data_IF_486746263075
#
_entry.id   IF_486746263075
#
_cell.length_a   1.000
_cell.length_b   1.000
_cell.length_c   1.000
_cell.angle_alpha   90.00
_cell.angle_beta   90.00
_cell.angle_gamma   90.00
#
_symmetry.space_group_name_H-M   'P 1'
#
loop_
_entity.id
_entity.type
_entity.pdbx_description
1 polymer ?
#
# COMPACT_ATOMS: atom_id res chain seq x y z
N UNK A 1 -30.54 -39.86 -12.28
CA UNK A 1 -30.81 -39.08 -10.64
C UNK A 1 -31.27 -38.21 -10.54
N UNK A 2 -31.85 -37.25 -9.37
CA UNK A 2 -32.57 -36.19 -9.23
C UNK A 2 -31.40 -35.11 -8.84
N UNK A 3 -31.80 -33.55 -9.15
CA UNK A 3 -30.76 -32.39 -9.14
C UNK A 3 -29.58 -32.84 -7.72
N UNK A 4 -30.44 -32.72 -6.70
CA UNK A 4 -29.33 -33.59 -5.24
C UNK A 4 -28.19 -34.53 -5.48
N UNK A 5 -28.61 -35.48 -5.89
CA UNK A 5 -27.94 -37.01 -6.03
C UNK A 5 -26.83 -36.67 -6.75
N UNK A 6 -26.94 -35.84 -7.94
CA UNK A 6 -25.88 -35.83 -9.49
C UNK A 6 -24.83 -34.60 -8.75
N UNK A 7 -25.59 -33.70 -7.87
CA UNK A 7 -24.55 -32.33 -7.34
C UNK A 7 -23.99 -33.11 -6.30
N UNK A 8 -24.27 -34.18 -5.26
CA UNK A 8 -23.50 -34.40 -4.58
C UNK A 8 -22.47 -35.70 -5.06
N UNK A 9 -22.92 -36.36 -6.07
CA UNK A 9 -21.93 -37.40 -6.91
C UNK A 9 -20.85 -36.55 -7.59
N UNK A 10 -21.28 -35.15 -7.83
CA UNK A 10 -19.63 -34.56 -8.75
C UNK A 10 -19.24 -33.56 -7.38
N UNK A 11 -19.51 -33.52 -6.16
CA UNK A 11 -18.88 -32.79 -5.18
C UNK A 11 -19.51 -31.52 -5.65
N UNK A 12 -20.32 -30.84 -5.98
CA UNK A 12 -20.77 -29.93 -6.18
C UNK A 12 -22.33 -29.03 -5.71
N UNK A 13 -22.77 -28.04 -5.17
CA UNK A 13 -23.90 -27.34 -4.76
C UNK A 13 -25.37 -27.75 -6.09
N UNK A 14 -26.25 -27.85 -5.59
CA UNK A 14 -27.10 -28.21 -6.25
C UNK A 14 -26.94 -26.15 -7.24
N UNK A 15 -27.28 -25.61 -6.22
CA UNK A 15 -27.06 -23.77 -7.12
C UNK A 15 -26.26 -23.81 -8.24
N UNK A 16 -24.96 -24.61 -7.55
CA UNK A 16 -23.68 -24.90 -8.78
C UNK A 16 -24.19 -25.19 -9.99
N UNK A 17 -24.81 -26.25 -10.07
CA UNK A 17 -25.59 -27.20 -11.37
C UNK A 17 -26.78 -26.34 -12.17
N UNK A 18 -27.38 -25.44 -11.23
CA UNK A 18 -28.77 -24.40 -11.98
C UNK A 18 -27.60 -23.01 -12.63
N UNK A 19 -26.53 -22.92 -12.13
CA UNK A 19 -25.73 -21.99 -12.33
C UNK A 19 -24.90 -22.47 -13.86
N UNK A 20 -24.52 -23.60 -13.79
CA UNK A 20 -24.09 -24.25 -15.09
C UNK A 20 -25.40 -24.48 -16.24
N UNK A 21 -26.31 -24.66 -15.99
CA UNK A 21 -27.51 -25.11 -16.76
C UNK A 21 -27.86 -23.68 -17.04
N UNK A 22 -27.89 -22.21 -16.19
CA UNK A 22 -27.83 -20.87 -17.06
C UNK A 22 -26.74 -20.63 -17.86
N UNK A 23 -26.20 -21.30 -17.66
CA UNK A 23 -24.64 -20.67 -18.76
C UNK A 23 -24.80 -21.62 -19.96
N UNK A 24 -24.83 -22.78 -19.97
CA UNK A 24 -25.53 -23.38 -20.95
C UNK A 24 -23.89 -24.61 -20.90
N UNK A 25 -23.36 -24.24 -19.72
CA UNK A 25 -22.49 -25.50 -20.01
C UNK A 25 -22.42 -26.77 -19.51
N UNK A 26 -24.32 -26.84 -19.08
CA UNK A 26 -24.62 -28.25 -18.60
C UNK A 26 -26.29 -28.25 -19.18
N UNK A 27 -26.33 -28.98 -20.50
CA UNK A 27 -27.67 -29.32 -20.91
C UNK A 27 -29.00 -29.77 -20.19
N UNK A 28 -30.19 -29.03 -20.22
CA UNK A 28 -31.13 -29.47 -19.49
C UNK A 28 -31.50 -30.39 -19.78
N UNK A 29 -31.70 -31.46 -18.47
CA UNK A 29 -32.18 -32.69 -18.53
C UNK A 29 -33.50 -32.93 -18.60
N UNK A 30 -34.11 -33.45 -19.56
CA UNK A 30 -35.31 -33.98 -19.33
C UNK A 30 -36.11 -34.09 -18.31
N UNK A 31 -37.40 -33.82 -18.36
CA UNK A 31 -38.12 -34.09 -16.59
C UNK A 31 -39.17 -35.08 -16.75
N UNK A 32 -38.79 -35.44 -15.89
CA UNK A 32 -40.05 -36.73 -15.35
C UNK A 32 -41.49 -36.34 -15.79
N UNK A 33 -42.51 -37.27 -15.39
CA UNK A 33 -43.70 -36.88 -15.62
C UNK A 33 -44.33 -36.19 -14.16
N UNK A 34 -43.65 -36.15 -13.10
CA UNK A 34 -44.05 -35.98 -12.24
C UNK A 34 -42.92 -34.00 -11.92
N UNK A 35 -42.85 -33.87 -13.08
CA UNK A 35 -42.03 -32.77 -13.61
C UNK A 35 -40.68 -32.51 -12.84
N UNK A 36 -40.25 -33.24 -12.42
CA UNK A 36 -38.16 -33.29 -11.68
C UNK A 36 -37.50 -33.79 -12.95
N UNK A 37 -36.24 -32.91 -12.49
CA UNK A 37 -35.59 -32.84 -13.80
C UNK A 37 -34.45 -34.39 -13.55
N UNK A 38 -34.42 -34.97 -14.12
CA UNK A 38 -33.93 -36.70 -14.60
C UNK A 38 -32.23 -36.03 -15.60
N UNK A 39 -31.29 -36.56 -14.25
CA UNK A 39 -30.35 -36.27 -14.88
C UNK A 39 -29.64 -38.13 -14.88
N UNK A 40 -28.37 -37.94 -16.15
CA UNK A 40 -27.99 -39.49 -16.51
C UNK A 40 -26.42 -39.21 -16.57
N UNK A 41 -25.60 -40.32 -16.66
CA UNK A 41 -24.60 -40.46 -16.58
C UNK A 41 -23.23 -39.19 -17.72
N UNK A 42 -24.12 -39.00 -18.73
CA UNK A 42 -23.77 -37.92 -19.74
C UNK A 42 -23.57 -36.44 -18.94
N UNK A 43 -24.52 -36.07 -17.94
CA UNK A 43 -24.56 -34.99 -17.48
C UNK A 43 -23.42 -35.00 -16.50
N UNK A 44 -23.50 -36.47 -15.58
CA UNK A 44 -22.20 -36.49 -14.57
C UNK A 44 -20.85 -35.77 -15.07
N UNK A 45 -20.73 -36.55 -16.47
CA UNK A 45 -19.38 -36.19 -17.04
C UNK A 45 -19.02 -35.47 -17.25
N UNK A 46 -20.22 -34.46 -17.82
CA UNK A 46 -20.16 -32.85 -18.34
C UNK A 46 -19.49 -31.86 -16.83
N UNK A 47 -20.51 -32.72 -15.92
CA UNK A 47 -20.31 -31.79 -14.59
C UNK A 47 -18.46 -32.11 -13.84
N UNK A 48 -17.98 -33.70 -14.12
CA UNK A 48 -16.83 -33.76 -13.49
C UNK A 48 -15.61 -32.90 -14.38
N UNK A 49 -15.83 -32.99 -16.02
CA UNK A 49 -14.87 -31.92 -16.45
C UNK A 49 -15.21 -30.44 -16.36
N UNK A 50 -16.10 -29.92 -16.45
CA UNK A 50 -16.43 -28.99 -15.60
C UNK A 50 -15.35 -28.16 -14.31
N UNK A 51 -15.56 -28.89 -13.20
CA UNK A 51 -15.12 -29.08 -12.23
C UNK A 51 -13.45 -29.53 -12.27
N UNK A 52 -13.16 -30.20 -13.42
CA UNK A 52 -11.49 -30.51 -13.29
C UNK A 52 -10.97 -29.20 -13.99
N UNK A 53 -11.37 -28.80 -14.91
CA UNK A 53 -11.20 -27.39 -15.66
C UNK A 53 -11.19 -26.34 -14.42
N UNK A 54 -12.43 -25.95 -14.07
CA UNK A 54 -12.62 -24.62 -12.91
C UNK A 54 -11.32 -25.15 -11.56
N UNK A 55 -11.21 -26.28 -11.40
CA UNK A 55 -10.07 -26.49 -10.34
C UNK A 55 -9.18 -26.06 -11.29
N UNK A 56 -8.28 -26.28 -11.97
CA UNK A 56 -7.38 -25.85 -13.16
C UNK A 56 -7.13 -23.91 -13.30
N UNK A 57 -8.04 -23.45 -12.81
CA UNK A 57 -8.02 -22.08 -13.06
C UNK A 57 -9.09 -21.91 -14.18
N UNK A 58 -9.47 -22.12 -15.02
CA UNK A 58 -9.91 -22.03 -16.65
C UNK A 58 -11.56 -21.51 -15.97
N UNK A 59 -11.52 -20.13 -16.29
CA UNK A 59 -12.54 -19.28 -16.18
C UNK A 59 -13.94 -20.08 -16.43
N UNK A 60 -15.05 -19.58 -16.27
CA UNK A 60 -16.49 -20.13 -16.71
C UNK A 60 -16.70 -19.97 -18.09
N UNK A 61 -16.34 -18.42 -18.52
CA UNK A 61 -16.86 -18.21 -19.76
C UNK A 61 -15.80 -18.80 -21.04
N UNK A 62 -14.84 -19.44 -20.73
CA UNK A 62 -13.75 -19.99 -21.86
C UNK A 62 -14.19 -21.46 -21.61
N UNK A 63 -14.83 -22.55 -20.59
CA UNK A 63 -15.16 -24.06 -20.79
C UNK A 63 -15.67 -24.50 -22.21
N UNK A 64 -16.39 -23.16 -22.63
CA UNK A 64 -17.36 -23.79 -24.56
C UNK A 64 -16.22 -24.30 -25.15
N UNK A 65 -14.89 -23.26 -25.33
CA UNK A 65 -13.92 -23.41 -26.17
C UNK A 65 -13.45 -24.62 -25.76
N UNK A 66 -12.50 -24.69 -24.44
CA UNK A 66 -11.76 -25.97 -24.06
C UNK A 66 -12.72 -27.17 -24.38
N UNK A 67 -13.90 -27.32 -23.91
CA UNK A 67 -14.82 -28.29 -23.76
C UNK A 67 -14.77 -29.02 -25.14
N UNK A 68 -14.88 -27.99 -26.43
CA UNK A 68 -14.86 -28.24 -27.75
C UNK A 68 -13.89 -28.84 -28.90
N UNK A 69 -13.04 -28.45 -28.27
CA UNK A 69 -11.22 -28.65 -29.19
C UNK A 69 -10.33 -28.78 -28.52
N UNK A 70 -9.69 -30.04 -28.48
CA UNK A 70 -8.10 -29.93 -27.79
C UNK A 70 -6.71 -29.38 -27.84
N UNK A 71 -7.01 -28.18 -29.48
CA UNK A 71 -5.57 -27.17 -29.82
C UNK A 71 -6.28 -26.13 -28.82
N UNK A 72 -6.85 -25.48 -28.59
CA UNK A 72 -7.69 -24.54 -28.00
C UNK A 72 -6.88 -24.55 -26.17
N UNK A 73 -7.06 -26.06 -25.67
CA UNK A 73 -6.60 -26.50 -24.60
C UNK A 73 -5.34 -26.25 -24.20
N UNK A 74 -4.29 -26.48 -25.22
CA UNK A 74 -3.07 -26.22 -25.07
C UNK A 74 -2.61 -24.36 -24.65
N UNK A 75 -3.34 -24.13 -25.63
CA UNK A 75 -3.04 -22.64 -25.61
C UNK A 75 -3.55 -21.49 -23.88
N UNK A 76 -4.46 -22.42 -23.57
CA UNK A 76 -5.33 -21.92 -22.38
C UNK A 76 -4.00 -22.63 -21.29
N UNK A 77 -3.38 -24.02 -21.34
CA UNK A 77 -2.39 -24.36 -20.12
C UNK A 77 -1.36 -23.97 -20.44
N UNK A 78 -1.37 -23.30 -21.53
CA UNK A 78 0.56 -22.21 -21.41
C UNK A 78 -0.33 -20.91 -21.03
N UNK A 79 -1.15 -20.38 -21.30
CA UNK A 79 -2.19 -19.14 -20.44
C UNK A 79 -1.97 -18.99 -18.79
N UNK A 80 -2.27 -19.64 -18.28
CA UNK A 80 -2.63 -20.26 -17.40
C UNK A 80 -1.68 -20.64 -16.54
N UNK A 81 -0.41 -21.59 -17.29
CA UNK A 81 1.06 -21.46 -16.37
C UNK A 81 1.78 -20.28 -15.86
N UNK A 82 1.45 -19.20 -16.67
CA UNK A 82 2.04 -18.05 -17.41
C UNK A 82 1.08 -17.13 -15.85
N UNK A 83 -0.07 -16.86 -16.06
CA UNK A 83 -0.71 -16.12 -14.92
C UNK A 83 -0.37 -16.92 -13.55
N UNK A 84 -0.07 -17.99 -13.56
CA UNK A 84 0.08 -19.03 -12.07
C UNK A 84 1.94 -18.16 -11.93
N UNK A 85 2.92 -18.49 -12.48
CA UNK A 85 4.39 -17.79 -12.19
C UNK A 85 4.11 -16.54 -11.41
N UNK A 86 3.67 -15.83 -12.46
CA UNK A 86 3.52 -14.37 -12.49
C UNK A 86 2.65 -14.21 -10.60
N UNK A 87 1.78 -14.77 -10.55
CA UNK A 87 1.55 -14.70 -9.07
C UNK A 87 2.30 -15.15 -7.82
N UNK A 88 3.22 -16.34 -8.30
CA UNK A 88 3.76 -16.81 -7.53
C UNK A 88 5.28 -15.77 -7.25
N UNK A 89 5.73 -15.04 -8.32
CA UNK A 89 6.38 -13.92 -8.48
C UNK A 89 6.09 -12.52 -7.56
N UNK A 90 4.50 -12.43 -7.71
CA UNK A 90 3.90 -11.32 -7.03
C UNK A 90 3.92 -11.72 -4.95
N UNK A 91 3.53 -12.84 -5.00
CA UNK A 91 3.29 -13.13 -3.78
C UNK A 91 5.21 -13.46 -2.99
N UNK A 92 6.27 -14.38 -3.96
CA UNK A 92 7.48 -13.98 -3.22
C UNK A 92 8.09 -12.48 -3.10
N UNK A 93 7.54 -11.42 -4.10
CA UNK A 93 8.07 -10.09 -3.60
C UNK A 93 7.53 -9.46 -2.65
N UNK A 94 5.99 -10.22 -2.22
CA UNK A 94 5.47 -9.31 -1.21
C UNK A 94 6.01 -9.91 0.11
N UNK A 95 6.31 -11.54 0.32
CA UNK A 95 7.05 -12.12 1.03
C UNK A 95 8.85 -11.56 1.57
N UNK A 96 9.26 -11.08 0.24
CA UNK A 96 10.49 -10.34 0.63
C UNK A 96 10.47 -9.35 1.32
N UNK A 97 9.14 -8.44 0.65
CA UNK A 97 9.34 -7.02 1.59
C UNK A 97 8.50 -7.50 3.48
N UNK A 98 7.86 -8.54 3.42
CA UNK A 98 7.38 -8.35 4.83
C UNK A 98 9.21 -8.95 5.42
N UNK A 99 9.56 -9.97 5.23
CA UNK A 99 10.48 -10.40 5.38
C UNK A 99 11.45 -9.23 6.24
N UNK A 100 11.84 -7.91 4.96
CA UNK A 100 12.43 -6.62 5.41
C UNK A 100 11.90 -5.95 6.12
N UNK A 101 10.53 -5.68 6.24
CA UNK A 101 10.02 -5.01 7.31
C UNK A 101 9.40 -5.38 9.13
N UNK A 102 9.86 -6.35 9.06
CA UNK A 102 10.14 -7.38 10.14
C UNK A 102 11.43 -7.51 10.37
N UNK A 103 12.57 -7.16 9.55
CA UNK A 103 13.78 -7.17 10.43
C UNK A 103 14.53 -5.59 10.68
N UNK A 104 13.68 -5.26 9.61
CA UNK A 104 14.15 -3.64 10.31
C UNK A 104 13.32 -3.03 11.16
N UNK A 105 12.59 -3.14 11.62
CA UNK A 105 11.28 -2.65 12.75
C UNK A 105 10.86 -1.89 12.40
N UNK A 106 11.05 -1.23 11.34
CA UNK A 106 10.00 -0.11 10.12
C UNK A 106 8.67 -0.14 10.51
N UNK A 107 8.19 1.36 10.89
CA UNK A 107 6.68 1.49 10.74
C UNK A 107 6.41 1.05 9.38
N UNK A 108 5.22 0.18 9.59
CA UNK A 108 4.57 -0.57 8.27
C UNK A 108 3.89 0.23 7.51
N UNK A 109 3.16 1.69 7.97
CA UNK A 109 2.38 2.22 7.18
C UNK A 109 3.45 3.57 6.32
N UNK A 110 4.70 3.20 6.48
CA UNK A 110 5.68 4.26 5.74
C UNK A 110 6.58 3.37 4.54
N UNK A 111 6.92 4.29 3.10
CA UNK A 111 7.63 3.11 2.66
C UNK A 111 9.27 3.05 2.82
N UNK A 112 9.80 2.01 2.39
CA UNK A 112 11.04 1.69 3.30
C UNK A 112 12.05 2.98 2.97
N UNK A 113 11.84 3.86 1.97
CA UNK A 113 12.84 4.74 2.19
C UNK A 113 12.75 5.53 3.06
N UNK A 114 11.48 6.29 3.43
CA UNK A 114 11.13 7.07 4.68
C UNK A 114 11.42 6.36 5.98
N UNK A 115 11.19 4.71 6.32
CA UNK A 115 11.13 3.91 7.47
C UNK A 115 12.36 4.44 8.01
N UNK A 116 13.70 4.42 7.24
CA UNK A 116 14.98 4.52 7.72
C UNK A 116 15.37 5.39 8.81
N UNK A 117 14.51 6.87 8.03
CA UNK A 117 14.93 8.03 8.65
C UNK A 117 14.24 8.11 10.03
N UNK A 118 13.58 7.08 10.49
CA UNK A 118 12.55 7.23 12.01
C UNK A 118 13.66 5.61 12.90
N UNK A 119 14.75 5.80 12.60
CA UNK A 119 15.42 4.51 12.88
C UNK A 119 15.52 3.80 14.69
N UNK A 120 15.04 5.02 15.13
CA UNK A 120 14.82 5.04 16.69
C UNK A 120 14.07 5.71 17.51
N UNK A 121 13.27 5.82 18.17
CA UNK A 121 12.07 7.01 19.11
C UNK A 121 13.52 7.06 19.87
N UNK A 122 14.11 8.58 20.16
CA UNK A 122 14.25 9.28 20.52
C UNK A 122 13.65 9.88 22.35
N UNK A 123 14.26 9.22 23.25
CA UNK A 123 13.64 9.15 24.36
C UNK A 123 13.42 10.57 24.92
N UNK A 124 14.19 11.77 23.97
CA UNK A 124 14.33 12.95 24.24
C UNK A 124 13.32 13.67 23.69
N UNK A 125 12.61 13.27 22.76
CA UNK A 125 11.45 13.67 22.48
C UNK A 125 10.13 13.69 22.61
N UNK A 126 9.23 14.42 23.36
CA UNK A 126 7.68 14.11 23.27
C UNK A 126 7.04 13.21 22.13
N UNK A 127 6.38 12.30 22.90
CA UNK A 127 5.24 11.77 21.77
C UNK A 127 4.27 12.40 21.15
N UNK A 128 4.15 13.64 21.38
CA UNK A 128 3.03 14.66 20.46
C UNK A 128 3.91 14.81 18.83
N UNK A 129 5.72 15.35 19.35
CA UNK A 129 5.98 15.88 18.44
C UNK A 129 6.82 14.54 17.53
N UNK A 130 7.10 13.47 17.96
CA UNK A 130 7.24 12.04 17.68
C UNK A 130 6.23 11.86 16.70
N UNK A 131 4.68 12.08 17.30
CA UNK A 131 3.68 11.09 16.26
C UNK A 131 3.47 12.75 15.39
N UNK A 132 3.69 14.12 15.70
CA UNK A 132 3.37 14.89 14.16
C UNK A 132 4.21 14.41 13.24
N UNK A 133 5.83 14.06 13.58
CA UNK A 133 6.51 13.77 12.18
C UNK A 133 6.88 12.11 11.92
N UNK A 134 6.06 11.42 12.54
CA UNK A 134 5.49 10.56 11.87
C UNK A 134 4.07 10.51 11.43
N UNK A 135 3.36 11.41 11.09
CA UNK A 135 1.80 11.76 10.50
C UNK A 135 2.41 12.03 8.99
N UNK A 136 3.78 13.27 9.64
CA UNK A 136 4.08 14.31 8.21
C UNK A 136 5.03 12.85 7.30
N UNK A 137 5.63 12.25 8.21
CA UNK A 137 5.85 11.23 6.90
C UNK A 137 5.37 10.57 6.02
N UNK A 138 4.03 9.79 6.94
CA UNK A 138 2.46 8.87 6.30
C UNK A 138 2.21 9.99 4.92
N UNK A 139 2.07 11.70 5.41
CA UNK A 139 1.46 12.07 4.02
C UNK A 139 2.08 12.45 2.95
N UNK A 140 3.68 12.85 3.29
CA UNK A 140 5.06 12.54 1.92
C UNK A 140 4.88 11.33 1.26
N UNK A 141 5.16 10.18 2.34
CA UNK A 141 4.87 8.94 1.37
C UNK A 141 3.74 8.42 0.67
N UNK A 142 2.80 9.31 0.43
CA UNK A 142 1.66 8.90 -0.05
C UNK A 142 1.66 9.84 -1.50
N UNK A 143 1.63 11.39 -0.71
CA UNK A 143 1.87 12.21 -1.92
C UNK A 143 3.22 12.19 -3.07
N UNK A 144 4.23 12.30 -2.60
CA UNK A 144 5.99 11.90 -3.26
C UNK A 144 5.48 10.69 -4.36
N UNK A 145 6.28 10.61 -5.29
CA UNK A 145 6.55 9.25 -6.23
C UNK A 145 7.97 8.46 -5.69
N UNK A 146 8.04 7.49 -6.74
CA UNK A 146 8.91 6.86 -6.25
C UNK A 146 10.39 7.70 -6.38
N UNK A 147 10.70 8.52 -7.01
CA UNK A 147 11.50 9.58 -7.30
C UNK A 147 11.69 10.57 -6.25
N UNK A 148 10.38 10.97 -6.00
CA UNK A 148 10.59 11.89 -4.79
C UNK A 148 10.70 11.35 -3.74
N UNK A 149 10.47 9.54 -2.76
CA UNK A 149 10.70 9.23 -2.07
C UNK A 149 12.46 9.53 -1.67
N UNK A 150 13.29 9.22 -3.39
CA UNK A 150 14.25 8.95 -3.54
C UNK A 150 15.43 10.69 -3.00
N UNK A 151 14.71 11.34 -3.35
CA UNK A 151 14.87 12.63 -2.91
C UNK A 151 14.84 13.03 -1.62
N UNK A 152 13.64 12.62 -0.90
CA UNK A 152 13.75 12.59 0.04
C UNK A 152 14.61 12.27 1.25
N UNK A 153 14.78 10.76 0.95
CA UNK A 153 15.74 9.87 1.43
C UNK A 153 17.05 10.22 1.64
N UNK A 154 17.39 10.69 0.24
CA UNK A 154 18.80 11.04 0.08
C UNK A 154 19.47 12.95 0.75
N UNK A 155 18.29 13.40 1.17
CA UNK A 155 18.18 14.82 1.10
C UNK A 155 18.18 14.97 3.42
N UNK A 156 17.27 13.43 3.70
CA UNK A 156 17.52 13.25 5.12
C UNK A 156 18.66 12.55 5.25
N UNK A 157 19.25 11.53 4.82
CA UNK A 157 21.21 10.71 4.79
C UNK A 157 21.47 11.80 5.09
N UNK A 158 21.78 12.70 4.59
CA UNK A 158 22.58 14.00 4.53
C UNK A 158 22.56 14.71 6.12
N UNK A 159 21.32 14.49 6.72
CA UNK A 159 21.07 14.95 8.17
C UNK A 159 21.92 14.17 9.20
N UNK A 160 23.18 13.99 9.66
CA UNK A 160 23.40 13.13 10.39
C UNK A 160 22.87 13.04 11.88
N UNK A 161 22.05 11.81 12.24
CA UNK A 161 21.04 11.85 13.43
C UNK A 161 21.52 12.43 14.79
N UNK A 162 22.67 12.30 14.89
CA UNK A 162 23.39 13.50 16.11
C UNK A 162 24.04 14.59 16.14
N UNK A 163 23.34 15.28 14.51
CA UNK A 163 22.97 16.82 14.57
C UNK A 163 21.64 16.92 14.80
N UNK A 164 20.65 15.99 14.24
CA UNK A 164 19.31 17.05 14.29
C UNK A 164 18.21 16.41 15.42
N UNK A 165 18.79 15.22 16.25
CA UNK A 165 17.95 14.69 17.94
C UNK A 165 18.35 15.92 18.81
N UNK A 166 19.40 16.49 18.78
CA UNK A 166 19.48 17.24 20.48
C UNK A 166 19.05 18.53 19.40
N UNK A 167 18.18 18.98 18.25
CA UNK A 167 17.46 19.68 18.19
C UNK A 167 16.22 19.77 17.96
N UNK A 168 15.74 18.44 17.21
CA UNK A 168 14.35 18.04 17.82
C UNK A 168 14.05 17.92 18.98
N UNK A 169 14.88 17.24 19.97
CA UNK A 169 14.57 17.25 21.67
C UNK A 169 14.46 19.09 21.97
N UNK A 170 14.85 20.07 21.37
CA UNK A 170 15.09 21.43 21.67
C UNK A 170 13.36 21.99 21.36
N UNK A 171 13.62 21.56 19.83
CA UNK A 171 11.63 21.95 19.76
C UNK A 171 10.97 21.61 20.39
N UNK A 172 11.01 20.17 20.55
CA UNK A 172 10.30 19.64 21.57
C UNK A 172 9.36 20.36 23.16
N UNK A 173 10.75 20.48 23.51
CA UNK A 173 10.78 20.81 24.68
C UNK A 173 10.37 22.51 24.60
N UNK A 174 9.74 23.44 23.86
CA UNK A 174 9.79 24.73 23.37
C UNK A 174 8.17 24.76 24.39
N UNK A 175 8.11 26.36 25.34
CA UNK A 175 6.84 26.47 25.53
C UNK A 175 6.92 27.87 25.69
N UNK A 176 5.62 28.49 26.39
CA UNK A 176 5.43 30.22 26.39
C UNK A 176 6.19 30.70 27.36
N UNK A 177 7.15 30.06 28.28
CA UNK A 177 8.38 30.36 28.89
C UNK A 177 9.05 30.41 28.71
N UNK A 178 9.75 29.75 27.33
CA UNK A 178 11.00 29.78 26.81
C UNK A 178 11.38 30.91 26.07
N UNK A 179 13.02 31.66 26.79
CA UNK A 179 13.52 32.66 26.63
C UNK A 179 13.95 32.59 24.93
N UNK A 180 12.98 34.24 24.25
CA UNK A 180 13.02 34.56 22.98
C UNK A 180 14.82 34.08 22.43
N UNK A 181 15.80 34.92 23.26
CA UNK A 181 17.09 34.47 22.89
C UNK A 181 17.52 32.35 22.63
N UNK A 182 16.92 31.49 23.21
CA UNK A 182 16.65 30.23 23.10
C UNK A 182 16.17 29.88 21.61
N UNK A 183 15.36 30.26 21.88
CA UNK A 183 14.03 30.42 20.59
C UNK A 183 15.05 30.70 19.22
N UNK A 184 15.86 31.97 19.59
CA UNK A 184 16.04 32.79 17.86
C UNK A 184 17.74 31.86 17.21
N UNK A 185 18.61 31.20 18.98
CA UNK A 185 19.63 30.29 18.36
C UNK A 185 19.07 28.69 18.16
N UNK A 186 18.11 28.72 18.65
CA UNK A 186 17.37 27.15 18.15
C UNK A 186 16.75 27.04 16.65
N UNK A 187 16.17 27.84 16.05
CA UNK A 187 15.94 28.78 14.56
C UNK A 187 17.37 28.69 13.80
N UNK A 188 18.07 29.69 13.99
CA UNK A 188 19.34 29.68 13.32
C UNK A 188 20.49 28.09 13.42
N UNK A 189 20.09 27.64 14.07
CA UNK A 189 21.16 26.21 14.13
C UNK A 189 20.09 24.73 13.40
N UNK A 190 18.85 24.87 13.46
CA UNK A 190 18.07 24.43 12.26
C UNK A 190 17.97 24.89 10.81
N UNK A 191 17.63 26.43 11.20
CA UNK A 191 18.07 26.84 9.03
C UNK A 191 19.70 26.34 9.08
N UNK A 192 20.50 26.56 9.71
CA UNK A 192 21.81 25.47 9.03
C UNK A 192 21.79 24.45 9.13
N UNK A 193 20.96 23.89 9.63
CA UNK A 193 21.33 22.15 9.27
C UNK A 193 20.18 21.70 8.18
N UNK A 194 19.14 22.26 8.00
CA UNK A 194 18.08 22.07 6.97
C UNK A 194 18.58 22.66 5.40
N UNK A 195 18.94 24.25 5.30
CA UNK A 195 19.51 24.30 4.17
C UNK A 195 19.93 23.33 3.28
N UNK A 196 20.86 22.75 3.44
CA UNK A 196 21.59 21.65 1.86
C UNK A 196 20.03 20.40 1.58
N UNK A 197 19.29 20.45 2.94
CA UNK A 197 18.18 19.59 2.48
C UNK A 197 17.12 20.38 2.11
N UNK A 198 16.78 21.49 2.14
CA UNK A 198 16.02 22.56 0.86
C UNK A 198 15.92 22.28 -0.40
N UNK A 199 18.32 22.72 -0.34
CA UNK A 199 18.00 23.02 -1.76
C UNK A 199 17.99 21.66 -2.55
N UNK A 200 17.91 20.61 -2.59
CA UNK A 200 17.61 19.91 -2.62
C UNK A 200 16.41 19.39 -2.60
N UNK A 201 15.33 19.86 -2.14
CA UNK A 201 13.75 19.29 -2.37
C UNK A 201 13.51 20.50 -3.27
N UNK A 202 14.14 21.41 -3.51
CA UNK A 202 13.81 22.47 -4.05
C UNK A 202 14.26 21.70 -6.06
N UNK A 203 14.51 20.54 -6.06
CA UNK A 203 14.35 19.61 -7.36
C UNK A 203 12.81 19.28 -7.70
N UNK A 204 12.35 19.07 -6.52
CA UNK A 204 11.06 18.08 -6.80
C UNK A 204 9.86 19.19 -7.22
N UNK A 205 8.97 18.59 -7.98
CA UNK A 205 7.68 19.64 -7.63
C UNK A 205 6.94 20.04 -6.69
N UNK A 206 6.27 20.83 -6.99
CA UNK A 206 5.85 21.87 -6.17
C UNK A 206 4.82 20.74 -5.37
N UNK A 207 3.78 21.19 -4.05
CA UNK A 207 2.69 20.37 -3.26
C UNK A 207 1.66 21.10 -3.85
N UNK A 208 0.74 20.11 -4.60
CA UNK A 208 -0.58 20.72 -4.84
C UNK A 208 -1.37 21.87 -3.96
N UNK A 209 -1.79 22.85 -4.23
CA UNK A 209 -2.36 23.62 -2.62
C UNK A 209 -2.98 22.90 -1.45
N UNK A 210 -4.06 22.38 -1.94
CA UNK A 210 -4.87 21.41 -0.96
C UNK A 210 -3.74 20.63 -0.46
N UNK A 211 -2.50 19.75 -0.45
CA UNK A 211 -2.23 19.05 0.13
C UNK A 211 -1.45 19.82 1.08
N UNK A 212 -0.63 21.57 0.44
CA UNK A 212 0.20 22.68 1.64
C UNK A 212 -0.77 22.75 2.76
N UNK A 213 -2.16 23.41 2.34
CA UNK A 213 -3.43 23.13 2.98
C UNK A 213 -3.24 22.39 4.26
N UNK A 214 -3.21 20.94 4.18
CA UNK A 214 -3.48 20.05 5.03
C UNK A 214 -2.60 20.06 5.90
N UNK A 215 -1.03 19.76 5.55
CA UNK A 215 0.04 20.55 5.60
C UNK A 215 0.16 21.16 7.04
N UNK A 216 -0.98 22.20 6.84
CA UNK A 216 -0.86 23.92 7.82
C UNK A 216 -1.97 23.29 8.64
N UNK A 217 -2.77 22.36 8.09
CA UNK A 217 -4.14 21.72 9.17
C UNK A 217 -2.99 21.39 10.22
N UNK A 218 -2.23 20.52 9.85
CA UNK A 218 -2.01 19.29 11.05
C UNK A 218 -0.87 19.97 11.45
N UNK A 219 0.02 21.07 11.12
CA UNK A 219 1.07 21.54 11.65
C UNK A 219 -0.33 22.56 13.20
N UNK A 220 -1.32 22.82 12.96
CA UNK A 220 -1.74 23.54 13.78
C UNK A 220 -2.89 22.95 14.79
N UNK A 221 -3.04 21.16 14.41
CA UNK A 221 -3.84 20.49 15.50
C UNK A 221 -2.55 19.41 16.32
N UNK A 222 -1.25 19.74 15.97
CA UNK A 222 0.01 18.68 16.41
C UNK A 222 0.72 19.78 17.38
N UNK A 223 0.83 20.72 16.83
CA UNK A 223 2.33 21.68 17.67
C UNK A 223 1.76 23.08 18.22
N UNK A 224 2.11 23.80 19.43
CA UNK A 224 1.44 24.27 20.54
C UNK A 224 2.24 26.06 19.62
N UNK A 225 1.48 26.72 20.20
CA UNK A 225 1.60 28.43 19.22
C UNK A 225 2.91 28.92 19.15
N UNK A 226 4.01 28.51 20.12
CA UNK A 226 5.25 28.96 20.20
C UNK A 226 6.39 27.37 18.86
N UNK A 227 5.95 26.49 19.25
CA UNK A 227 6.72 25.60 18.11
C UNK A 227 6.17 26.03 16.39
N UNK A 228 4.79 26.47 15.88
CA UNK A 228 4.11 27.12 14.76
C UNK A 228 4.88 27.79 14.66
N UNK A 229 5.22 29.01 15.49
CA UNK A 229 5.66 30.33 15.04
C UNK A 229 7.61 29.81 15.02
N UNK A 230 8.47 29.07 15.31
CA UNK A 230 9.39 28.32 15.16
C UNK A 230 8.91 28.06 14.09
N UNK A 231 8.82 27.20 13.38
CA UNK A 231 8.93 26.51 11.96
C UNK A 231 8.14 27.43 11.20
N UNK A 232 7.39 28.57 11.37
CA UNK A 232 6.97 29.07 10.44
C UNK A 232 8.05 30.32 10.56
N UNK A 233 8.81 30.50 11.19
CA UNK A 233 10.52 31.50 10.97
C UNK A 233 11.49 30.91 10.51
N UNK A 234 11.73 29.60 10.46
CA UNK A 234 12.39 28.60 9.63
C UNK A 234 12.23 28.44 8.48
N UNK A 235 10.90 28.21 7.67
CA UNK A 235 10.58 28.11 6.50
C UNK A 235 10.95 29.44 5.72
N UNK A 236 10.43 30.61 6.46
CA UNK A 236 10.43 31.95 6.04
C UNK A 236 12.60 32.56 5.75
N UNK A 237 12.81 31.76 6.84
CA UNK A 237 14.90 31.92 6.75
C UNK A 237 15.35 30.81 5.55
N UNK A 238 14.80 29.69 5.39
CA UNK A 238 14.97 29.05 4.12
C UNK A 238 14.20 29.83 2.81
N UNK A 239 13.59 29.95 2.83
CA UNK A 239 13.39 30.89 1.67
C UNK A 239 13.74 32.09 1.24
N UNK A 240 13.95 32.72 2.12
CA UNK A 240 14.66 33.96 2.36
C UNK A 240 15.89 34.01 2.65
N UNK A 241 17.25 33.54 2.05
CA UNK A 241 18.68 34.23 2.82
C UNK A 241 18.89 35.26 2.82
N UNK A 242 18.74 35.63 4.19
CA UNK A 242 19.58 37.41 4.00
C UNK A 242 20.56 37.37 3.25
N UNK A 243 20.89 38.30 2.55
CA UNK A 243 21.95 38.88 1.87
C UNK A 243 23.06 39.07 3.14
N UNK A 244 23.89 38.43 3.29
CA UNK A 244 24.82 39.01 4.04
C UNK A 244 26.22 40.49 3.39
#
# INVERSE_FOLDING_TARGET
VLSSEIADLAGVTVRTVRHYHQMGLLPEPPRSSAGYRRYDISHLVQLLRIKRLTTLGVPLAELHTVLDGPSAAEDLLEELDLQAAAEIDRLEARRARIAELRRSGAPLDLPPELADWRSAPDASVSEEISRYEHEQLVLLGHLLDDGGHQVFAEGFAALNARIIAPLTARFSALDAETPEVEVDSLIQEMVLVLRPVQERFAELPPLDDQVTALMEELNLRRLDPVQRRVLTRIQQELEHPQAD
#
